data_IF_850498237601
#
_entry.id   IF_850498237601
#
_cell.length_a   1.000
_cell.length_b   1.000
_cell.length_c   1.000
_cell.angle_alpha   90.00
_cell.angle_beta   90.00
_cell.angle_gamma   90.00
#
_symmetry.space_group_name_H-M   'P 1'
#
loop_
_entity.id
_entity.type
_entity.pdbx_description
1 polymer ?
#
# COMPACT_ATOMS: atom_id res chain seq x y z
N UNK A 1 4.12 -11.74 9.78
CA UNK A 1 3.04 -11.28 8.75
C UNK A 1 3.08 -9.27 9.23
N UNK A 2 2.93 -8.91 8.32
CA UNK A 2 2.51 -7.75 8.41
C UNK A 2 0.60 -7.21 8.13
N UNK A 3 0.51 -6.23 9.06
CA UNK A 3 -0.75 -6.65 8.86
C UNK A 3 -1.58 -5.07 7.95
N UNK A 4 -2.51 -5.10 7.70
CA UNK A 4 -2.98 -3.53 7.04
C UNK A 4 -2.85 -2.03 7.32
N UNK A 5 -3.02 -1.05 6.53
CA UNK A 5 -2.82 0.45 6.89
C UNK A 5 -4.21 0.78 8.52
N UNK A 6 -5.05 0.07 8.02
CA UNK A 6 -6.42 0.44 8.84
C UNK A 6 -6.23 -0.27 9.98
N UNK A 7 -5.68 -1.00 10.30
CA UNK A 7 -5.15 -2.23 11.07
C UNK A 7 -4.36 -1.49 12.37
N UNK A 8 -2.70 -0.86 12.07
CA UNK A 8 -2.02 0.20 12.78
C UNK A 8 -2.54 1.32 12.12
N UNK A 9 -3.18 2.00 11.85
CA UNK A 9 -4.00 3.73 11.92
C UNK A 9 -5.00 3.51 13.08
N UNK A 10 -5.72 2.81 13.46
CA UNK A 10 -6.44 2.08 14.32
C UNK A 10 -5.88 2.42 15.58
N UNK A 11 -4.55 1.32 15.68
CA UNK A 11 -3.73 1.34 16.86
C UNK A 11 -3.16 2.27 17.17
N UNK A 12 -2.38 3.51 16.54
CA UNK A 12 -2.24 4.71 16.58
C UNK A 12 -3.36 5.69 16.94
N UNK A 13 -4.59 5.56 16.92
CA UNK A 13 -5.49 6.55 17.17
C UNK A 13 -5.71 5.79 18.14
N UNK A 14 -5.87 5.14 18.85
CA UNK A 14 -6.44 4.00 20.25
C UNK A 14 -5.18 4.54 21.51
N UNK A 15 -4.25 4.67 20.79
CA UNK A 15 -2.81 4.96 21.91
C UNK A 15 -2.42 6.54 21.69
N UNK A 16 -3.29 7.01 20.77
CA UNK A 16 -3.09 8.98 21.04
C UNK A 16 -4.54 9.21 21.86
N UNK A 17 -5.88 8.40 21.99
CA UNK A 17 -6.60 8.79 22.43
C UNK A 17 -6.56 8.67 24.02
N UNK A 18 -5.71 6.91 24.29
CA UNK A 18 -5.36 6.80 25.65
C UNK A 18 -4.26 7.72 26.39
N UNK A 19 -3.00 8.53 25.66
CA UNK A 19 -2.52 9.60 25.87
C UNK A 19 -2.68 10.54 26.28
N UNK A 20 -3.90 10.68 25.69
CA UNK A 20 -5.01 11.69 25.86
C UNK A 20 -5.81 12.28 27.46
N UNK A 21 -6.39 11.19 27.87
CA UNK A 21 -6.63 10.60 28.57
C UNK A 21 -6.14 10.15 29.93
N UNK A 22 -4.90 10.33 30.13
CA UNK A 22 -3.46 10.25 31.17
C UNK A 22 -3.92 10.83 31.51
N UNK A 23 -4.11 10.75 32.98
CA UNK A 23 -3.65 11.39 34.20
C UNK A 23 -2.26 11.88 34.61
N UNK A 24 -1.19 10.72 34.75
CA UNK A 24 -0.34 10.61 35.09
C UNK A 24 0.70 10.52 33.98
N UNK A 25 1.84 11.79 34.29
CA UNK A 25 2.90 12.14 32.47
C UNK A 25 3.72 10.87 32.19
N UNK A 26 4.04 10.38 33.39
CA UNK A 26 5.01 8.49 32.66
C UNK A 26 3.70 7.62 32.19
N UNK A 27 2.68 7.49 32.08
CA UNK A 27 1.47 6.74 31.17
C UNK A 27 1.38 7.52 29.80
N UNK A 28 1.20 8.83 30.15
CA UNK A 28 1.11 9.57 28.41
C UNK A 28 2.22 9.15 27.72
N UNK A 29 3.32 9.56 27.92
CA UNK A 29 4.59 9.24 27.75
C UNK A 29 4.95 8.14 26.90
N UNK A 30 4.06 6.99 27.59
CA UNK A 30 4.16 5.76 27.06
C UNK A 30 3.37 5.19 26.14
N UNK A 31 2.13 5.70 26.06
CA UNK A 31 1.25 5.87 25.01
C UNK A 31 1.74 6.67 24.00
N UNK A 32 2.57 8.13 23.88
CA UNK A 32 3.11 8.47 22.78
C UNK A 32 3.52 7.42 21.96
N UNK A 33 4.64 6.92 23.01
CA UNK A 33 5.72 6.53 22.47
C UNK A 33 4.97 4.89 21.37
N UNK A 34 3.82 4.43 22.29
CA UNK A 34 3.40 2.95 21.47
C UNK A 34 2.66 3.54 20.24
N UNK A 35 1.56 5.43 19.80
CA UNK A 35 1.28 5.65 19.25
C UNK A 35 2.17 6.03 17.90
N UNK A 36 3.54 6.58 18.06
CA UNK A 36 4.79 6.08 17.26
C UNK A 36 5.10 5.45 16.36
N UNK A 37 5.18 4.29 16.99
CA UNK A 37 5.41 2.69 16.77
C UNK A 37 4.23 2.47 15.54
N UNK A 38 3.03 2.69 15.92
CA UNK A 38 1.86 2.11 15.42
C UNK A 38 2.10 2.99 13.98
N UNK A 39 2.24 4.45 14.19
CA UNK A 39 2.13 5.13 13.06
C UNK A 39 3.25 5.22 11.97
N UNK A 40 4.09 4.86 12.88
CA UNK A 40 5.58 4.06 11.24
C UNK A 40 5.11 3.32 10.73
N UNK A 41 4.43 1.47 11.14
CA UNK A 41 3.76 0.98 11.11
C UNK A 41 2.55 0.98 9.94
N UNK A 42 1.58 2.12 10.20
CA UNK A 42 0.69 2.06 9.21
C UNK A 42 1.14 2.91 7.67
N UNK A 43 1.87 3.88 8.34
CA UNK A 43 2.68 4.93 7.06
C UNK A 43 3.73 3.83 5.92
N UNK A 44 4.39 2.80 7.04
CA UNK A 44 4.60 1.50 6.10
C UNK A 44 4.32 0.57 5.19
N UNK A 45 2.59 0.01 5.72
CA UNK A 45 1.71 -0.18 5.38
C UNK A 45 0.97 0.13 4.14
N UNK A 46 0.68 1.58 4.15
CA UNK A 46 0.62 2.44 2.81
C UNK A 46 1.09 2.90 1.42
N UNK A 47 2.51 3.15 2.30
CA UNK A 47 3.29 3.00 1.46
C UNK A 47 3.92 1.41 0.13
N UNK A 48 3.78 0.40 1.10
CA UNK A 48 3.97 -1.00 0.61
C UNK A 48 2.44 -1.26 0.29
N UNK A 49 1.31 -0.44 0.23
CA UNK A 49 -0.12 -1.05 -0.64
C UNK A 49 0.33 0.10 -1.98
N UNK A 50 0.82 1.16 -1.50
CA UNK A 50 1.03 2.17 -2.78
C UNK A 50 2.34 1.18 -3.95
N UNK A 51 3.07 1.27 -3.42
CA UNK A 51 3.78 0.01 -4.36
C UNK A 51 3.53 -0.96 -5.01
N UNK A 52 3.08 -1.52 -4.40
CA UNK A 52 2.01 -2.55 -4.96
C UNK A 52 0.94 -2.31 -6.00
N UNK A 53 0.46 -1.29 -6.08
CA UNK A 53 -0.47 -1.07 -6.66
C UNK A 53 0.48 -0.23 -8.17
N UNK A 54 1.30 0.59 -8.05
CA UNK A 54 2.15 0.94 -9.35
C UNK A 54 2.59 0.21 -9.55
N UNK A 55 3.21 -1.37 -9.21
CA UNK A 55 3.86 -2.29 -9.92
C UNK A 55 2.46 -2.84 -10.54
N UNK A 56 1.69 -3.56 -10.19
CA UNK A 56 0.25 -3.83 -10.69
C UNK A 56 0.05 -3.06 -12.12
N UNK A 57 -0.09 -1.46 -11.88
CA UNK A 57 -0.50 -0.69 -13.07
C UNK A 57 0.71 -1.03 -14.22
N UNK A 58 1.96 -0.98 -13.71
CA UNK A 58 3.44 -0.99 -15.05
C UNK A 58 3.31 -2.38 -15.78
N UNK A 59 2.85 -3.45 -14.86
CA UNK A 59 2.43 -4.93 -15.10
C UNK A 59 1.16 -4.61 -16.24
N UNK A 60 0.01 -4.02 -15.70
CA UNK A 60 -0.83 -3.99 -16.35
C UNK A 60 -0.41 -3.73 -17.81
N UNK A 61 0.32 -2.19 -17.98
CA UNK A 61 0.63 -1.38 -19.25
C UNK A 61 1.03 -2.52 -19.96
N UNK A 62 2.49 -3.52 -19.56
CA UNK A 62 3.65 -3.94 -20.09
C UNK A 62 2.43 -5.22 -21.34
N UNK A 63 1.55 -5.94 -20.75
CA UNK A 63 0.55 -6.82 -21.12
C UNK A 63 0.01 -6.22 -22.02
N UNK A 64 -0.97 -5.19 -21.48
CA UNK A 64 -1.71 -4.72 -23.03
C UNK A 64 -0.88 -4.51 -23.87
N UNK A 65 0.02 -3.70 -24.04
CA UNK A 65 0.86 -3.14 -24.92
C UNK A 65 1.59 -4.69 -26.21
N UNK A 66 2.36 -5.53 -25.35
CA UNK A 66 2.53 -6.85 -25.56
C UNK A 66 1.25 -7.63 -26.55
N UNK A 67 0.16 -7.43 -26.11
CA UNK A 67 -1.06 -7.85 -26.75
C UNK A 67 -1.27 -7.29 -27.78
N UNK A 68 -1.20 -5.95 -27.61
CA UNK A 68 -1.58 -5.26 -29.10
C UNK A 68 -0.47 -5.40 -30.04
N UNK A 69 0.86 -5.51 -29.80
CA UNK A 69 2.11 -6.07 -30.69
C UNK A 69 1.24 -6.93 -31.32
N UNK A 70 0.83 -8.02 -30.59
CA UNK A 70 0.71 -9.40 -30.55
C UNK A 70 -0.45 -9.49 -31.76
N UNK A 71 -1.73 -8.48 -31.77
CA UNK A 71 -2.63 -8.47 -31.91
C UNK A 71 -1.94 -8.16 -33.71
N UNK A 72 -1.46 -6.75 -33.81
CA UNK A 72 -0.84 -5.85 -35.36
C UNK A 72 0.22 -7.58 -36.01
N UNK A 73 0.88 -7.98 -34.95
CA UNK A 73 1.55 -9.35 -36.00
C UNK A 73 1.00 -10.25 -36.59
N UNK A 74 -0.22 -10.37 -36.26
CA UNK A 74 -1.19 -11.65 -36.04
C UNK A 74 -2.00 -11.33 -37.70
N UNK A 75 -2.60 -9.94 -37.73
CA UNK A 75 -3.13 -9.25 -38.54
C UNK A 75 -2.64 -9.05 -39.67
N UNK A 76 -1.45 -8.45 -39.69
CA UNK A 76 -0.02 -8.48 -40.59
C UNK A 76 -0.22 -10.08 -41.33
N UNK A 77 0.10 -10.98 -40.64
CA UNK A 77 0.14 -12.26 -40.99
C UNK A 77 -0.54 -12.48 -41.89
N UNK A 78 -1.85 -12.50 -41.32
CA UNK A 78 -3.17 -13.08 -42.67
C UNK A 78 -2.90 -12.33 -43.50
N UNK A 79 -2.71 -10.97 -43.60
CA UNK A 79 -2.88 -10.22 -45.07
C UNK A 79 -2.06 -10.52 -45.36
N UNK A 80 -0.59 -10.98 -45.35
CA UNK A 80 0.44 -11.73 -46.32
C UNK A 80 0.44 -13.13 -46.79
N UNK A 81 -0.79 -13.79 -46.24
CA UNK A 81 -1.24 -15.19 -46.95
C UNK A 81 -2.21 -15.35 -47.70
N UNK A 82 -3.16 -13.81 -47.67
CA UNK A 82 -4.02 -14.08 -48.50
C UNK A 82 -3.90 -13.40 -50.28
#
# INVERSE_FOLDING_TARGET
MSQSFAFYDQRASDAADAAQAATLDNVRERNLRAEKTWRALADQAKKVEGDRKKAAAVRQERLDREAAEAAETSEIAVVQQA
#
